data_IF_119369476557
#
_entry.id   IF_119369476557
#
_cell.length_a   1.000
_cell.length_b   1.000
_cell.length_c   1.000
_cell.angle_alpha   90.00
_cell.angle_beta   90.00
_cell.angle_gamma   90.00
#
_symmetry.space_group_name_H-M   'P 1'
#
loop_
_entity.id
_entity.type
_entity.pdbx_description
1 polymer ?
#
# COMPACT_ATOMS: atom_id res chain seq x y z
N UNK A 1 25.44 13.86 -23.11
CA UNK A 1 24.55 13.31 -23.63
C UNK A 1 23.46 12.13 -22.87
N UNK A 2 22.66 12.62 -21.77
CA UNK A 2 21.64 11.72 -21.39
C UNK A 2 20.07 11.24 -22.58
N UNK A 3 20.34 9.70 -22.32
CA UNK A 3 19.85 9.18 -23.93
C UNK A 3 18.66 9.08 -23.26
N UNK A 4 17.49 9.40 -24.27
CA UNK A 4 16.20 9.59 -24.02
C UNK A 4 15.68 7.89 -23.38
N UNK A 5 14.89 7.43 -22.66
CA UNK A 5 14.26 6.29 -21.85
C UNK A 5 13.95 5.79 -22.87
N UNK A 6 13.67 6.19 -24.19
CA UNK A 6 12.86 5.48 -25.03
C UNK A 6 13.70 4.55 -26.27
N UNK A 7 14.73 3.81 -26.22
CA UNK A 7 16.08 3.73 -26.68
C UNK A 7 16.77 2.61 -26.18
N UNK A 8 16.00 2.00 -25.01
CA UNK A 8 16.69 0.71 -24.39
C UNK A 8 15.57 -0.32 -24.73
N UNK A 9 15.98 -1.55 -24.69
CA UNK A 9 15.42 -2.81 -25.40
C UNK A 9 14.16 -3.18 -24.19
N UNK A 10 12.97 -3.76 -23.87
CA UNK A 10 12.22 -3.65 -22.96
C UNK A 10 11.65 -5.37 -23.33
N UNK A 11 11.37 -5.77 -21.93
CA UNK A 11 11.04 -7.18 -22.60
C UNK A 11 9.33 -7.30 -21.65
N UNK A 12 7.98 -7.47 -21.81
CA UNK A 12 6.93 -7.47 -21.07
C UNK A 12 6.92 -9.01 -21.38
N UNK A 13 6.58 -9.51 -19.54
CA UNK A 13 5.95 -10.32 -18.98
C UNK A 13 4.76 -10.46 -18.67
N UNK A 14 3.61 -11.33 -18.69
CA UNK A 14 2.21 -11.16 -18.76
C UNK A 14 1.76 -12.27 -18.16
N UNK A 15 2.07 -13.43 -18.36
CA UNK A 15 1.79 -14.65 -17.87
C UNK A 15 1.93 -15.00 -15.96
N UNK A 16 1.52 -15.44 -15.74
CA UNK A 16 1.10 -15.49 -13.96
C UNK A 16 2.61 -16.36 -13.92
N UNK A 17 3.32 -17.20 -14.27
CA UNK A 17 4.22 -17.95 -14.15
C UNK A 17 5.58 -17.17 -14.30
N UNK A 18 5.37 -16.29 -15.42
CA UNK A 18 6.77 -15.54 -16.02
C UNK A 18 6.87 -14.42 -14.81
N UNK A 19 5.66 -14.05 -14.21
CA UNK A 19 5.82 -12.70 -13.69
C UNK A 19 5.96 -13.08 -12.21
N UNK A 20 5.81 -14.31 -11.91
CA UNK A 20 5.85 -14.78 -10.46
C UNK A 20 7.79 -15.29 -10.23
N UNK A 21 8.04 -15.87 -11.42
CA UNK A 21 9.53 -16.18 -11.21
C UNK A 21 10.27 -14.75 -11.26
N UNK A 22 9.96 -13.58 -12.40
CA UNK A 22 10.91 -12.52 -12.45
C UNK A 22 10.62 -11.51 -11.02
N UNK A 23 9.78 -11.69 -10.32
CA UNK A 23 9.65 -10.67 -9.17
C UNK A 23 10.40 -11.76 -8.09
N UNK A 24 10.78 -13.28 -8.50
CA UNK A 24 12.02 -13.85 -7.38
C UNK A 24 13.44 -13.77 -7.75
N UNK A 25 13.71 -13.09 -9.12
CA UNK A 25 14.66 -13.25 -9.78
C UNK A 25 15.83 -12.26 -9.02
N UNK A 26 16.69 -12.69 -8.15
CA UNK A 26 17.93 -11.81 -8.03
C UNK A 26 18.45 -10.60 -8.61
N UNK A 27 19.05 -11.07 -10.25
CA UNK A 27 19.35 -10.29 -11.12
C UNK A 27 18.19 -9.45 -11.80
N UNK A 28 17.06 -9.54 -11.29
CA UNK A 28 15.98 -8.11 -11.60
C UNK A 28 15.75 -7.42 -10.88
N UNK A 29 16.49 -6.50 -10.59
CA UNK A 29 16.36 -5.28 -9.40
C UNK A 29 15.07 -3.82 -9.25
N UNK A 30 14.30 -3.41 -8.71
CA UNK A 30 13.21 -3.09 -8.55
C UNK A 30 14.06 -1.85 -9.66
N UNK A 31 12.82 -1.41 -10.78
CA UNK A 31 12.98 0.12 -11.36
C UNK A 31 11.88 0.92 -11.43
N UNK A 32 10.91 0.72 -11.07
CA UNK A 32 9.32 1.17 -11.52
C UNK A 32 9.88 2.96 -10.92
N UNK A 33 10.25 2.74 -9.40
CA UNK A 33 10.46 4.13 -8.58
C UNK A 33 11.72 4.90 -9.31
N UNK A 34 12.82 4.62 -10.21
CA UNK A 34 13.99 5.26 -10.40
C UNK A 34 13.41 6.55 -10.84
N UNK A 35 12.47 6.96 -11.55
CA UNK A 35 11.99 8.00 -11.87
C UNK A 35 11.04 8.93 -10.54
N UNK A 36 11.05 8.30 -9.39
CA UNK A 36 10.48 8.89 -7.96
C UNK A 36 11.56 8.87 -7.19
N UNK A 37 12.81 8.99 -7.65
CA UNK A 37 13.75 9.16 -6.38
C UNK A 37 13.80 10.18 -5.67
N UNK A 38 13.17 11.68 -5.97
CA UNK A 38 13.03 12.75 -4.54
C UNK A 38 12.39 12.21 -3.49
N UNK A 39 11.63 10.90 -3.18
CA UNK A 39 11.06 10.18 -2.21
C UNK A 39 11.48 9.05 -1.89
N UNK A 40 12.17 8.39 -3.29
CA UNK A 40 12.92 6.87 -3.38
C UNK A 40 13.84 6.19 -3.00
N UNK A 41 14.72 7.02 -3.05
CA UNK A 41 16.15 6.97 -3.13
C UNK A 41 16.40 6.44 -2.05
N UNK A 42 16.73 5.04 -2.26
CA UNK A 42 17.40 4.49 -0.89
C UNK A 42 16.63 3.85 0.05
N UNK A 43 15.02 4.11 -0.05
CA UNK A 43 13.85 3.47 0.51
C UNK A 43 14.32 2.13 0.38
N UNK A 44 13.89 1.15 1.39
CA UNK A 44 13.79 0.16 1.63
C UNK A 44 13.02 -0.99 -0.23
N UNK A 45 12.00 -0.18 -0.78
CA UNK A 45 11.56 -0.70 -1.54
C UNK A 45 12.72 -0.46 -3.28
N UNK A 46 13.62 0.59 -2.96
CA UNK A 46 14.54 0.60 -4.11
C UNK A 46 15.28 0.04 -4.00
N UNK A 47 16.01 -0.39 -2.51
CA UNK A 47 17.01 -1.10 -1.87
C UNK A 47 16.92 -2.64 -3.59
N UNK A 48 18.23 -2.82 -3.25
CA UNK A 48 18.82 -4.46 -3.72
C UNK A 48 19.94 -5.27 -2.95
N UNK A 49 19.56 -6.37 -3.12
CA UNK A 49 20.96 -7.40 -2.85
C UNK A 49 20.77 -7.64 -1.13
N UNK A 50 22.20 -7.08 -0.59
CA UNK A 50 22.39 -7.23 1.11
C UNK A 50 21.71 -6.42 1.96
N UNK A 51 21.87 -4.95 0.66
CA UNK A 51 21.26 -3.75 1.61
C UNK A 51 19.96 -3.79 2.11
N UNK A 52 19.12 -4.21 0.93
CA UNK A 52 17.54 -4.93 1.09
C UNK A 52 17.23 -5.63 2.12
N UNK A 53 18.24 -7.02 2.31
CA UNK A 53 17.94 -7.81 3.25
C UNK A 53 17.98 -7.17 4.80
N UNK A 54 18.90 -6.76 4.79
CA UNK A 54 19.59 -6.17 6.04
C UNK A 54 18.52 -5.11 6.61
N UNK A 55 18.17 -4.19 5.77
CA UNK A 55 17.21 -3.12 6.36
C UNK A 55 15.36 -3.69 6.31
N UNK A 56 15.31 -4.74 5.29
CA UNK A 56 14.30 -5.21 5.52
C UNK A 56 13.90 -6.39 7.00
N UNK A 57 15.01 -6.66 7.77
CA UNK A 57 15.17 -7.71 8.64
C UNK A 57 14.88 -6.78 9.62
N UNK A 58 15.44 -5.90 9.78
CA UNK A 58 15.41 -4.83 11.16
C UNK A 58 13.49 -4.62 10.87
N UNK A 59 12.90 -3.82 9.71
CA UNK A 59 11.97 -3.24 10.04
C UNK A 59 10.60 -4.31 9.68
N UNK A 60 10.70 -5.77 9.19
CA UNK A 60 10.06 -7.02 9.66
C UNK A 60 9.37 -7.31 10.83
N UNK A 61 10.45 -6.95 11.88
CA UNK A 61 10.05 -6.91 13.66
C UNK A 61 9.11 -5.83 13.49
N UNK A 62 8.22 -5.16 12.78
CA UNK A 62 7.34 -3.98 13.22
C UNK A 62 5.85 -4.33 12.60
N UNK A 63 6.10 -5.65 11.67
CA UNK A 63 5.07 -6.31 10.84
C UNK A 63 4.86 -7.83 10.87
N UNK A 64 4.69 -7.87 12.53
CA UNK A 64 4.54 -9.45 13.12
C UNK A 64 2.82 -9.44 13.33
N UNK A 65 2.18 -10.69 13.45
CA UNK A 65 1.21 -10.91 13.62
C UNK A 65 0.57 -10.47 15.06
N UNK A 66 1.31 -10.53 15.88
CA UNK A 66 0.61 -9.74 17.23
C UNK A 66 0.35 -8.38 17.20
N UNK A 67 1.55 -7.56 16.49
CA UNK A 67 1.25 -6.10 16.02
C UNK A 67 -0.37 -6.20 15.41
N UNK A 68 -0.49 -6.45 14.51
CA UNK A 68 -1.46 -6.67 13.53
C UNK A 68 -2.44 -6.69 14.48
N UNK A 69 -2.92 -7.87 15.12
CA UNK A 69 -3.79 -8.18 16.29
C UNK A 69 -3.77 -6.83 17.39
N UNK A 70 -3.03 -6.29 17.90
CA UNK A 70 -3.17 -4.98 18.57
C UNK A 70 -3.43 -3.76 17.33
N UNK A 71 -3.32 -3.98 16.63
CA UNK A 71 -4.06 -2.78 15.05
C UNK A 71 -5.55 -3.00 14.73
N UNK A 72 -5.92 -4.36 14.73
CA UNK A 72 -7.18 -4.38 14.44
C UNK A 72 -7.97 -4.19 15.69
N UNK A 73 -7.47 -4.98 16.79
CA UNK A 73 -8.70 -4.86 17.59
C UNK A 73 -8.87 -3.48 18.83
N UNK A 74 -8.01 -2.77 18.53
CA UNK A 74 -7.59 -1.59 19.05
C UNK A 74 -7.00 0.00 18.78
N UNK A 75 -6.54 -0.07 17.76
CA UNK A 75 -5.89 0.95 16.71
C UNK A 75 -7.15 1.18 15.58
N UNK A 76 -7.52 0.38 14.77
CA UNK A 76 -7.97 1.04 13.48
C UNK A 76 -9.54 1.34 13.92
N UNK A 77 -10.29 0.07 14.87
CA UNK A 77 -11.98 0.85 15.45
C UNK A 77 -12.44 1.80 15.27
N UNK A 78 -11.18 2.76 16.09
CA UNK A 78 -10.90 4.21 16.22
C UNK A 78 -11.28 4.96 15.51
N UNK A 79 -9.83 4.93 14.48
CA UNK A 79 -9.19 5.57 13.39
C UNK A 79 -10.67 5.03 12.99
N UNK A 80 -10.97 4.67 12.39
CA UNK A 80 -12.64 4.23 11.69
C UNK A 80 -13.61 5.09 11.72
N UNK A 81 -13.70 4.62 12.71
CA UNK A 81 -15.06 5.79 13.98
C UNK A 81 -14.60 7.08 13.23
N UNK A 82 -13.17 7.93 14.27
CA UNK A 82 -13.26 9.14 13.56
C UNK A 82 -13.09 9.62 12.57
N UNK A 83 -12.79 9.18 11.34
CA UNK A 83 -12.89 8.95 10.19
C UNK A 83 -14.35 9.14 9.49
N UNK A 84 -15.37 8.30 9.73
CA UNK A 84 -16.84 7.93 9.47
C UNK A 84 -17.58 8.85 10.10
N UNK A 85 -17.14 9.56 11.17
CA UNK A 85 -18.23 10.38 12.06
C UNK A 85 -18.82 11.76 11.41
N UNK A 86 -17.75 12.19 11.02
CA UNK A 86 -18.06 13.68 10.27
C UNK A 86 -19.38 13.47 9.19
N UNK A 87 -18.58 12.69 8.46
CA UNK A 87 -19.40 12.22 7.10
C UNK A 87 -20.62 11.52 7.14
N UNK A 88 -20.77 10.69 8.28
CA UNK A 88 -22.35 10.35 8.73
C UNK A 88 -23.43 10.78 8.89
N UNK A 89 -22.59 11.83 10.02
CA UNK A 89 -23.41 13.37 10.53
C UNK A 89 -24.06 14.11 9.43
N UNK A 90 -22.86 14.27 8.67
CA UNK A 90 -23.26 14.76 7.17
C UNK A 90 -24.10 14.08 6.03
N UNK A 91 -24.73 12.40 6.53
CA UNK A 91 -25.17 11.46 5.55
C UNK A 91 -24.64 11.85 3.93
N UNK A 92 -23.77 11.65 3.87
CA UNK A 92 -22.57 11.88 2.38
C UNK A 92 -21.50 11.96 2.81
N UNK A 93 -20.66 11.43 1.81
CA UNK A 93 -18.91 11.90 1.94
C UNK A 93 -18.14 10.97 0.51
N UNK A 94 -16.98 11.43 0.74
CA UNK A 94 -15.96 10.71 -0.55
C UNK A 94 -15.47 9.17 -0.27
N UNK A 95 -15.47 8.14 -0.52
CA UNK A 95 -14.84 7.37 0.01
C UNK A 95 -13.56 7.29 -0.05
N UNK A 96 -13.04 7.70 -1.36
CA UNK A 96 -11.19 7.73 -1.46
C UNK A 96 -10.88 8.49 -0.25
N UNK A 97 -11.90 9.68 -0.10
CA UNK A 97 -10.83 10.86 1.60
C UNK A 97 -11.04 9.73 2.88
N UNK A 98 -12.14 9.29 2.77
CA UNK A 98 -12.77 8.29 3.80
C UNK A 98 -11.33 7.35 4.20
N UNK A 99 -10.91 6.75 2.89
CA UNK A 99 -9.80 5.47 3.05
C UNK A 99 -8.86 6.19 3.40
N UNK A 100 -8.01 7.39 2.77
CA UNK A 100 -7.04 7.95 3.68
C UNK A 100 -7.12 8.38 4.72
N UNK A 101 -8.14 8.89 5.04
CA UNK A 101 -8.38 9.85 6.42
C UNK A 101 -8.51 8.08 7.77
N UNK A 102 -8.67 7.31 7.60
CA UNK A 102 -8.45 5.99 8.26
C UNK A 102 -7.20 5.65 8.28
N UNK A 103 -7.11 5.38 7.65
CA UNK A 103 -5.65 4.65 7.57
C UNK A 103 -4.25 5.85 7.74
N UNK A 104 -4.48 7.17 7.53
CA UNK A 104 -3.21 7.83 7.60
C UNK A 104 -2.61 8.14 9.36
N UNK A 105 -3.98 7.29 10.35
CA UNK A 105 -3.48 7.42 11.34
C UNK A 105 -2.27 6.61 11.94
N UNK A 106 -2.72 5.41 11.63
CA UNK A 106 -2.01 3.92 11.62
C UNK A 106 -0.19 4.27 10.65
N UNK A 107 -0.53 4.66 9.27
CA UNK A 107 0.25 4.99 8.75
C UNK A 107 1.65 5.78 9.31
N UNK A 108 1.23 6.87 9.76
CA UNK A 108 1.82 7.68 10.79
C UNK A 108 2.50 7.19 11.76
N UNK A 109 1.93 6.42 12.54
CA UNK A 109 2.03 5.61 13.98
C UNK A 109 3.05 4.83 13.27
N UNK A 110 2.79 3.69 12.65
CA UNK A 110 3.92 2.90 11.78
C UNK A 110 5.23 3.12 11.41
N UNK A 111 4.83 4.50 10.61
CA UNK A 111 6.11 5.78 9.68
C UNK A 111 7.13 5.93 11.41
N UNK A 112 6.09 6.47 12.33
CA UNK A 112 6.97 7.17 13.82
C UNK A 112 6.89 8.25 13.98
N UNK A 113 5.59 9.04 13.07
CA UNK A 113 5.53 9.82 12.74
C UNK A 113 4.09 10.31 13.67
N UNK A 114 4.59 11.93 14.81
CA UNK A 114 3.81 12.57 15.62
C UNK A 114 3.30 13.45 14.64
N UNK A 115 1.58 13.12 15.02
CA UNK A 115 0.63 14.35 14.05
C UNK A 115 0.17 14.73 15.15
N UNK A 116 -0.09 16.28 14.96
CA UNK A 116 -1.00 17.13 16.18
C UNK A 116 -2.30 17.31 15.29
N UNK A 117 -3.47 17.05 16.16
CA UNK A 117 -4.76 17.38 15.48
C UNK A 117 -5.26 18.35 14.62
N UNK A 118 -4.19 19.39 14.71
CA UNK A 118 -4.33 20.41 13.51
C UNK A 118 -3.52 19.99 12.30
N UNK A 119 -2.94 19.17 12.23
CA UNK A 119 -2.04 18.80 10.83
C UNK A 119 -1.93 17.89 10.29
N UNK A 120 -3.19 16.94 10.66
CA UNK A 120 -3.43 15.45 10.51
C UNK A 120 -3.83 16.00 8.61
N UNK A 121 -4.74 17.04 8.00
CA UNK A 121 -4.91 17.23 6.79
C UNK A 121 -4.20 17.67 6.12
N UNK A 122 -3.16 17.98 6.68
CA UNK A 122 -1.91 18.61 6.40
C UNK A 122 -1.04 17.60 5.62
N UNK A 123 -0.90 16.34 7.00
CA UNK A 123 -0.05 14.94 6.25
C UNK A 123 -0.96 14.33 5.32
N UNK A 124 -2.46 14.32 5.45
CA UNK A 124 -2.86 13.78 3.90
C UNK A 124 -2.79 13.92 2.91
N UNK A 125 -2.36 15.14 2.83
CA UNK A 125 -1.96 16.19 1.18
C UNK A 125 -0.51 15.91 0.80
N UNK A 126 0.38 15.94 1.75
CA UNK A 126 1.86 15.48 1.69
C UNK A 126 1.77 14.53 1.15
N UNK A 127 1.21 13.29 1.89
CA UNK A 127 1.35 11.29 1.88
C UNK A 127 0.75 11.43 0.34
N UNK A 128 -0.61 12.23 -0.29
CA UNK A 128 -0.28 12.26 -1.74
C UNK A 128 -0.18 12.46 -2.68
N UNK A 129 0.45 13.86 -2.43
CA UNK A 129 1.78 13.96 -3.03
C UNK A 129 3.15 13.19 -3.08
N UNK A 130 3.41 12.87 -2.08
CA UNK A 130 4.76 11.97 -2.27
C UNK A 130 3.99 10.43 -3.22
N UNK A 131 2.64 10.33 -2.83
CA UNK A 131 2.67 8.69 -3.92
C UNK A 131 2.33 9.28 -5.17
N UNK A 132 1.69 10.56 -6.01
CA UNK A 132 2.45 10.54 -7.12
C UNK A 132 3.71 11.09 -7.76
N UNK A 133 4.59 11.52 -6.67
CA UNK A 133 5.80 11.63 -7.00
C UNK A 133 6.48 10.19 -7.03
N UNK A 134 5.89 9.32 -6.45
CA UNK A 134 7.09 8.23 -6.04
C UNK A 134 6.77 7.05 -7.13
N UNK A 135 5.34 7.15 -8.04
CA UNK A 135 4.82 6.56 -9.31
C UNK A 135 5.28 7.56 -10.10
N UNK A 136 5.68 8.31 -10.23
CA UNK A 136 5.86 9.73 -11.30
C UNK A 136 6.27 9.20 -12.82
N UNK A 137 6.59 7.62 -12.96
CA UNK A 137 6.43 6.91 -14.48
C UNK A 137 4.69 6.97 -14.83
N UNK A 138 3.63 7.16 -13.78
CA UNK A 138 2.41 7.06 -14.06
C UNK A 138 1.85 8.26 -14.52
N UNK A 139 2.32 8.99 -14.50
CA UNK A 139 1.67 10.47 -14.33
C UNK A 139 1.90 10.73 -15.75
N UNK A 140 0.69 11.54 -15.86
CA UNK A 140 -0.18 12.13 -17.30
C UNK A 140 0.21 13.85 -17.48
N UNK A 141 0.84 14.40 -17.06
CA UNK A 141 0.89 15.52 -17.02
C UNK A 141 2.52 15.84 -16.74
N UNK A 142 3.26 17.55 -16.48
CA UNK A 142 3.91 18.18 -16.91
C UNK A 142 5.10 17.28 -15.43
N UNK A 143 5.64 16.00 -15.68
CA UNK A 143 6.91 15.83 -14.73
C UNK A 143 7.49 17.46 -13.98
N UNK A 144 8.16 17.88 -14.73
CA UNK A 144 8.19 19.31 -14.32
C UNK A 144 7.95 20.18 -12.64
N UNK A 145 6.69 20.34 -12.99
CA UNK A 145 5.59 20.46 -12.14
C UNK A 145 5.34 19.56 -10.92
N UNK A 146 5.37 18.41 -11.62
CA UNK A 146 4.92 17.51 -10.25
C UNK A 146 6.70 17.36 -9.36
N UNK A 147 7.76 17.67 -9.82
CA UNK A 147 8.42 17.19 -9.06
C UNK A 147 8.85 18.52 -8.26
N UNK A 148 8.57 19.75 -8.52
CA UNK A 148 8.27 20.86 -7.63
C UNK A 148 7.64 21.17 -6.53
N UNK A 149 6.67 20.50 -7.08
CA UNK A 149 5.58 20.10 -5.71
C UNK A 149 5.86 19.10 -5.02
N UNK A 150 6.25 17.76 -5.26
CA UNK A 150 7.20 16.60 -4.42
C UNK A 150 8.53 17.77 -3.28
N UNK A 151 8.68 17.97 -4.39
CA UNK A 151 10.03 19.14 -3.36
C UNK A 151 9.50 19.97 -2.31
N UNK A 152 8.67 20.95 -2.47
CA UNK A 152 8.00 21.86 -1.58
C UNK A 152 7.43 20.60 -0.41
N UNK A 153 6.65 19.56 -0.74
CA UNK A 153 6.06 18.68 0.10
C UNK A 153 7.47 18.23 1.00
N UNK A 154 8.38 17.78 0.38
CA UNK A 154 9.02 17.17 1.15
C UNK A 154 10.07 18.47 1.97
N UNK A 155 9.99 19.50 1.89
CA UNK A 155 10.24 20.34 2.82
C UNK A 155 9.76 20.79 4.02
N UNK A 156 8.49 20.90 3.29
CA UNK A 156 7.54 20.53 4.50
C UNK A 156 7.01 20.15 4.96
N UNK A 157 7.09 18.71 4.54
CA UNK A 157 7.46 17.24 5.58
C UNK A 157 8.17 17.01 6.69
N UNK A 158 9.47 17.74 6.15
CA UNK A 158 10.67 17.76 6.98
C UNK A 158 10.39 18.44 8.10
N UNK A 159 10.11 20.12 8.23
CA UNK A 159 9.94 21.03 8.80
C UNK A 159 8.92 20.40 9.87
N UNK A 160 7.29 20.36 9.39
CA UNK A 160 6.55 19.84 10.03
C UNK A 160 6.17 18.54 10.45
N UNK A 161 6.97 17.52 10.33
CA UNK A 161 6.82 16.43 10.92
C UNK A 161 7.81 15.34 11.22
N UNK A 162 9.18 15.33 10.00
CA UNK A 162 10.35 14.22 10.50
C UNK A 162 11.04 14.64 11.36
N UNK A 163 11.45 16.18 11.39
CA UNK A 163 12.20 16.57 12.68
C UNK A 163 11.84 16.88 14.21
N UNK A 164 10.69 17.14 14.26
CA UNK A 164 10.16 17.07 15.58
C UNK A 164 10.37 15.90 15.98
N UNK A 165 9.88 15.08 15.04
CA UNK A 165 9.40 13.21 15.37
C UNK A 165 10.58 12.84 16.18
N UNK A 166 11.93 12.84 14.64
CA UNK A 166 13.06 12.32 15.05
C UNK A 166 13.68 12.94 16.16
N UNK A 167 13.71 14.15 16.40
CA UNK A 167 14.37 14.71 17.88
C UNK A 167 13.68 14.47 19.58
N UNK A 168 12.39 14.17 18.89
CA UNK A 168 11.63 13.29 20.45
C UNK A 168 11.58 11.84 20.18
N UNK A 169 12.47 11.14 19.40
CA UNK A 169 12.88 9.39 19.37
C UNK A 169 14.41 9.54 19.95
N UNK A 170 15.24 10.86 19.19
CA UNK A 170 16.55 10.88 19.90
C UNK A 170 15.99 11.04 21.50
N UNK A 171 15.41 11.88 21.71
CA UNK A 171 15.56 12.41 23.47
C UNK A 171 15.24 10.83 23.98
N UNK A 172 14.02 9.85 23.56
CA UNK A 172 13.77 9.09 24.45
C UNK A 172 15.04 7.87 24.00
N UNK A 173 15.52 7.86 23.13
CA UNK A 173 16.81 7.29 23.00
C UNK A 173 18.06 7.40 24.11
N UNK A 174 17.88 8.70 24.03
CA UNK A 174 19.27 9.71 24.77
C UNK A 174 18.96 8.64 26.30
N UNK A 175 17.45 9.11 26.88
CA UNK A 175 16.71 8.64 28.29
C UNK A 175 17.37 7.09 28.56
N UNK A 176 16.90 6.26 27.43
CA UNK A 176 17.04 4.96 27.87
C UNK A 176 18.55 4.23 27.82
N UNK A 177 19.56 5.33 27.16
CA UNK A 177 21.08 5.08 27.39
C UNK A 177 21.45 5.58 28.93
N UNK A 178 20.95 6.97 29.73
CA UNK A 178 21.23 6.90 30.65
C UNK A 178 20.58 6.17 32.07
N UNK A 179 19.48 5.43 31.59
CA UNK A 179 19.11 4.46 32.45
C UNK A 179 17.94 5.46 32.88
N UNK A 180 17.34 6.37 32.47
CA UNK A 180 16.21 7.17 32.93
C UNK A 180 14.83 6.75 32.13
N UNK A 181 14.77 5.72 31.63
CA UNK A 181 13.66 4.79 30.60
C UNK A 181 14.07 3.48 30.73
N UNK A 182 12.84 2.85 30.32
CA UNK A 182 12.82 0.83 30.28
C UNK A 182 13.24 1.21 28.19
N UNK A 183 14.05 0.31 28.12
CA UNK A 183 13.71 0.05 26.43
C UNK A 183 12.93 -0.50 26.08
N UNK A 184 12.00 -1.23 26.66
CA UNK A 184 10.53 -1.72 26.58
C UNK A 184 9.47 -0.82 26.38
N UNK A 185 9.99 0.94 26.53
CA UNK A 185 9.16 1.74 26.40
C UNK A 185 9.20 2.82 25.43
N UNK A 186 10.21 2.50 24.69
CA UNK A 186 10.26 3.03 23.07
C UNK A 186 8.96 2.73 22.03
N UNK A 187 8.82 3.61 21.39
CA UNK A 187 7.98 3.33 20.59
C UNK A 187 8.07 2.55 19.56
N UNK A 188 7.66 1.50 19.00
CA UNK A 188 7.91 0.69 18.44
C UNK A 188 7.16 1.20 16.83
N UNK A 189 8.10 1.53 15.99
CA UNK A 189 8.00 2.57 14.81
C UNK A 189 9.29 2.27 14.03
N UNK A 190 8.76 2.74 12.51
CA UNK A 190 10.10 2.32 12.02
C UNK A 190 11.54 3.65 12.02
N UNK A 191 10.90 5.13 12.24
CA UNK A 191 11.55 5.85 12.70
C UNK A 191 12.87 5.58 13.46
N UNK A 192 12.29 5.03 15.08
CA UNK A 192 12.57 4.52 16.21
C UNK A 192 13.79 3.39 15.59
N UNK A 193 13.51 2.39 14.98
CA UNK A 193 14.17 0.91 14.31
C UNK A 193 15.66 2.06 13.92
N UNK A 194 14.94 2.98 13.01
CA UNK A 194 16.08 3.10 12.21
C UNK A 194 17.20 4.07 12.77
N UNK A 195 16.94 4.93 13.99
CA UNK A 195 17.56 5.78 14.65
C UNK A 195 18.00 5.07 15.85
N UNK A 196 17.54 3.64 15.94
CA UNK A 196 18.75 2.86 17.04
C UNK A 196 20.21 1.40 16.11
N UNK A 197 19.61 1.94 14.79
CA UNK A 197 20.40 1.20 13.62
C UNK A 197 21.28 2.00 12.99
N UNK A 198 21.37 3.45 13.28
CA UNK A 198 21.72 4.50 12.34
C UNK A 198 23.48 4.11 11.97
N UNK A 199 23.89 3.88 13.02
CA UNK A 199 25.64 3.62 12.87
C UNK A 199 25.91 1.97 12.10
N UNK A 200 24.98 1.48 12.24
CA UNK A 200 25.02 0.15 11.97
C UNK A 200 24.76 -0.10 10.40
N UNK A 201 24.04 0.76 9.71
CA UNK A 201 23.62 0.74 8.33
C UNK A 201 24.01 2.51 7.88
N UNK A 202 24.92 3.14 8.24
CA UNK A 202 25.09 4.21 7.88
C UNK A 202 23.87 4.78 7.00
N UNK A 203 22.96 5.57 8.26
CA UNK A 203 21.99 6.14 7.43
C UNK A 203 22.03 7.76 7.79
N UNK A 204 21.96 8.42 6.79
CA UNK A 204 21.77 9.85 6.61
C UNK A 204 20.10 10.25 7.22
N UNK A 205 20.05 11.21 7.69
CA UNK A 205 18.94 11.79 8.06
C UNK A 205 18.21 11.95 6.97
N UNK A 206 18.25 11.91 5.54
CA UNK A 206 17.42 12.41 4.51
C UNK A 206 16.95 11.14 3.89
N UNK A 207 18.22 9.93 4.33
CA UNK A 207 17.54 8.56 3.78
C UNK A 207 16.37 8.01 5.36
N UNK A 208 16.39 8.45 5.81
CA UNK A 208 15.75 8.27 7.15
C UNK A 208 14.10 9.04 6.98
N UNK A 209 14.57 10.37 6.22
CA UNK A 209 13.01 11.38 6.10
C UNK A 209 12.89 10.30 4.97
N UNK A 210 12.93 10.20 3.78
CA UNK A 210 12.30 9.35 2.51
C UNK A 210 11.82 8.04 3.27
N UNK A 211 12.32 7.18 3.87
CA UNK A 211 11.98 5.63 3.85
C UNK A 211 10.79 6.10 5.23
N UNK A 212 10.67 6.88 6.38
CA UNK A 212 8.98 7.05 6.73
C UNK A 212 7.86 8.29 5.88
N UNK A 213 8.91 8.70 4.27
CA UNK A 213 7.83 9.33 4.01
C UNK A 213 7.58 8.25 2.68
N UNK A 214 8.31 7.12 2.48
CA UNK A 214 7.48 6.43 1.80
C UNK A 214 6.79 5.13 2.61
N UNK A 215 7.00 4.82 4.06
CA UNK A 215 5.78 4.42 4.55
C UNK A 215 4.52 4.86 4.71
N UNK A 216 4.55 6.38 4.65
CA UNK A 216 3.35 7.13 4.76
C UNK A 216 2.19 7.00 3.25
N UNK A 217 2.86 7.10 2.41
CA UNK A 217 2.21 6.96 1.29
C UNK A 217 1.96 5.68 1.02
N UNK A 218 3.02 4.56 1.08
CA UNK A 218 2.97 3.45 0.55
C UNK A 218 1.39 2.50 1.14
N UNK A 219 1.22 3.24 2.09
CA UNK A 219 -0.38 2.82 3.64
C UNK A 219 -1.37 3.44 2.85
N UNK A 220 -1.02 4.52 2.85
CA UNK A 220 -2.78 5.19 2.41
C UNK A 220 -2.67 5.12 1.24
N UNK A 221 -2.13 5.13 0.09
CA UNK A 221 -3.06 5.30 -1.29
C UNK A 221 -2.90 3.79 -1.93
N UNK A 222 -2.21 2.96 -1.15
CA UNK A 222 -3.23 1.41 -1.45
C UNK A 222 -4.39 0.63 -1.13
N UNK A 223 -4.29 1.18 0.16
CA UNK A 223 -5.21 0.72 0.80
C UNK A 223 -6.64 1.54 0.16
N UNK A 224 -6.78 2.86 0.33
CA UNK A 224 -7.77 3.21 0.14
C UNK A 224 -8.39 3.43 -1.43
N UNK A 225 -7.29 3.14 -2.30
CA UNK A 225 -7.59 2.15 -3.50
C UNK A 225 -8.03 1.02 -3.42
N UNK A 226 -7.55 -0.47 -2.66
CA UNK A 226 -8.24 -1.27 -2.68
C UNK A 226 -9.83 -1.39 -1.85
N UNK A 227 -10.22 -0.41 -1.14
CA UNK A 227 -10.97 -0.17 -0.14
C UNK A 227 -12.32 0.67 -1.61
N UNK A 228 -11.63 1.23 -2.15
CA UNK A 228 -12.68 2.13 -3.38
C UNK A 228 -12.98 0.90 -4.40
N UNK A 229 -12.23 0.42 -4.87
CA UNK A 229 -12.77 -0.87 -6.02
C UNK A 229 -13.16 -2.06 -4.95
N UNK A 230 -13.13 -2.33 -4.16
CA UNK A 230 -13.65 -3.47 -3.23
C UNK A 230 -15.27 -3.25 -3.21
N UNK A 231 -15.60 -1.90 -2.22
CA UNK A 231 -17.10 -1.34 -2.83
C UNK A 231 -17.21 -1.08 -3.78
N UNK A 232 -16.92 -0.76 -4.95
CA UNK A 232 -17.26 -0.80 -6.11
C UNK A 232 -17.51 -1.75 -6.63
N UNK A 233 -16.96 -2.83 -6.62
CA UNK A 233 -17.19 -4.26 -7.53
C UNK A 233 -18.08 -4.77 -6.08
N UNK A 234 -18.45 -4.78 -5.18
CA UNK A 234 -19.59 -5.11 -4.03
C UNK A 234 -21.08 -4.45 -4.58
N UNK A 235 -20.91 -3.21 -4.82
CA UNK A 235 -22.29 -2.75 -5.06
C UNK A 235 -22.72 -3.10 -7.10
N UNK A 236 -21.96 -3.20 -8.01
CA UNK A 236 -21.74 -3.69 -8.91
C UNK A 236 -22.28 -5.17 -9.29
N UNK A 237 -22.68 -5.56 -8.29
CA UNK A 237 -22.89 -7.12 -8.30
C UNK A 237 -24.72 -6.85 -8.45
N UNK A 238 -25.15 -5.79 -8.43
CA UNK A 238 -26.77 -5.71 -7.99
C UNK A 238 -27.27 -6.85 -7.26
N UNK A 239 -26.78 -7.44 -6.07
CA UNK A 239 -27.09 -8.22 -5.35
C UNK A 239 -27.36 -7.27 -3.76
N UNK A 240 -28.54 -7.16 -3.27
CA UNK A 240 -28.68 -6.31 -2.04
C UNK A 240 -28.58 -7.67 -0.91
N UNK A 241 -29.16 -8.70 -1.18
CA UNK A 241 -28.80 -10.13 -0.49
C UNK A 241 -27.06 -9.95 0.17
N UNK A 242 -26.31 -10.06 -1.07
CA UNK A 242 -24.78 -10.71 -0.93
C UNK A 242 -23.82 -9.07 0.14
N UNK A 243 -25.00 -8.00 -0.15
CA UNK A 243 -24.46 -6.62 0.39
C UNK A 243 -24.50 -6.91 1.86
N UNK A 244 -25.91 -7.31 2.22
CA UNK A 244 -26.23 -7.41 3.50
C UNK A 244 -25.49 -8.49 4.14
N UNK A 245 -25.45 -9.76 2.98
CA UNK A 245 -24.58 -11.06 4.14
C UNK A 245 -22.91 -9.93 4.42
N UNK A 246 -22.40 -9.09 3.34
CA UNK A 246 -21.11 -8.55 4.06
C UNK A 246 -21.18 -7.38 4.99
N UNK A 247 -22.29 -6.91 5.06
CA UNK A 247 -22.46 -6.12 6.28
C UNK A 247 -22.62 -6.78 7.56
N UNK A 248 -23.04 -7.79 7.59
CA UNK A 248 -23.28 -8.73 8.82
C UNK A 248 -21.85 -9.47 9.25
N UNK A 249 -20.76 -10.00 7.67
CA UNK A 249 -19.89 -11.21 7.69
C UNK A 249 -18.57 -10.38 7.33
N UNK A 250 -17.68 -10.23 8.31
CA UNK A 250 -16.68 -8.90 7.49
C UNK A 250 -16.07 -10.34 6.71
N UNK A 251 -15.85 -11.69 7.28
CA UNK A 251 -14.97 -12.72 6.37
C UNK A 251 -15.17 -12.88 4.98
N UNK A 252 -16.68 -12.65 4.73
CA UNK A 252 -16.84 -12.51 3.60
C UNK A 252 -16.66 -11.36 2.67
N UNK A 253 -16.53 -9.73 3.40
CA UNK A 253 -15.82 -8.74 2.99
C UNK A 253 -14.32 -9.15 2.65
N UNK A 254 -13.70 -9.72 3.64
CA UNK A 254 -12.29 -10.17 3.45
C UNK A 254 -12.26 -10.91 1.62
N UNK A 255 -13.13 -11.56 1.50
CA UNK A 255 -13.45 -13.11 0.20
C UNK A 255 -13.41 -11.81 -0.52
N UNK A 256 -14.25 -10.57 -0.74
CA UNK A 256 -14.50 -9.72 -1.24
C UNK A 256 -13.16 -8.41 -1.62
N UNK A 257 -12.57 -8.38 -0.35
CA UNK A 257 -11.01 -7.43 -0.89
C UNK A 257 -10.02 -8.28 -1.76
N UNK A 258 -9.99 -9.70 -1.67
CA UNK A 258 -9.03 -10.45 -1.73
C UNK A 258 -9.28 -10.54 -3.20
N UNK A 259 -10.57 -11.27 -3.83
CA UNK A 259 -10.51 -10.88 -4.97
C UNK A 259 -10.35 -9.75 -6.10
N UNK A 260 -11.17 -8.50 -5.21
CA UNK A 260 -10.78 -6.99 -5.86
C UNK A 260 -9.39 -6.92 -5.95
N UNK A 261 -8.61 -7.27 -5.34
CA UNK A 261 -7.08 -6.79 -5.27
C UNK A 261 -6.58 -7.89 -6.61
N UNK A 262 -7.09 -8.95 -6.46
CA UNK A 262 -6.59 -9.58 -7.33
C UNK A 262 -6.84 -8.91 -9.11
N UNK A 263 -8.24 -8.23 -8.83
CA UNK A 263 -8.75 -7.25 -10.48
C UNK A 263 -8.39 -6.19 -10.58
N UNK A 264 -8.14 -5.55 -9.50
CA UNK A 264 -7.50 -4.33 -8.97
C UNK A 264 -5.97 -4.19 -8.23
N UNK A 265 -5.14 -4.53 -8.85
CA UNK A 265 -3.48 -4.30 -8.17
C UNK A 265 -3.48 -2.90 -8.03
N UNK A 266 -3.12 -2.31 -6.60
CA UNK A 266 -2.99 -0.64 -6.94
C UNK A 266 -1.68 -0.69 -7.71
N UNK A 267 -0.70 -1.34 -8.07
CA UNK A 267 0.26 -1.31 -8.80
C UNK A 267 0.00 -2.44 -9.57
N UNK A 268 -0.34 -2.33 -11.22
CA UNK A 268 -0.99 -3.19 -12.24
C UNK A 268 0.08 -3.52 -13.15
N UNK A 269 0.92 -3.00 -12.83
CA UNK A 269 2.87 -2.56 -13.80
C UNK A 269 3.65 -3.12 -12.33
N UNK A 270 4.79 -3.77 -12.54
CA UNK A 270 6.04 -3.96 -12.04
C UNK A 270 7.27 -3.55 -12.85
N UNK A 271 8.06 -3.10 -12.58
CA UNK A 271 9.45 -2.64 -13.60
C UNK A 271 10.57 -3.44 -12.92
N UNK A 272 11.14 -3.79 -13.22
CA UNK A 272 12.77 -4.69 -12.74
C UNK A 272 13.62 -3.94 -13.94
N UNK A 273 15.09 -3.89 -14.01
CA UNK A 273 16.22 -3.90 -15.15
C UNK A 273 16.86 -5.50 -14.35
N UNK A 274 17.47 -5.78 -15.62
CA UNK A 274 18.23 -6.90 -15.31
C UNK A 274 19.93 -6.78 -14.93
N UNK A 275 19.96 -6.87 -14.51
CA UNK A 275 21.70 -6.86 -14.03
C UNK A 275 22.61 -7.72 -14.41
N UNK A 276 21.97 -8.64 -14.74
CA UNK A 276 22.80 -10.04 -15.70
C UNK A 276 21.96 -10.48 -16.65
N UNK A 277 22.30 -11.10 -17.60
CA UNK A 277 21.53 -12.26 -18.47
C UNK A 277 20.86 -12.92 -17.83
N UNK A 278 19.38 -13.39 -17.67
CA UNK A 278 18.54 -14.21 -17.02
C UNK A 278 17.44 -15.13 -17.99
N UNK A 279 17.42 -15.89 -17.85
CA UNK A 279 16.88 -17.06 -18.34
C UNK A 279 15.57 -17.91 -17.03
N UNK A 280 14.53 -17.31 -17.75
CA UNK A 280 13.24 -17.79 -17.44
C UNK A 280 12.94 -19.26 -17.96
N UNK A 281 12.05 -20.26 -17.03
CA UNK A 281 11.78 -21.67 -17.25
C UNK A 281 10.80 -21.54 -18.47
N UNK A 282 10.12 -20.49 -18.83
CA UNK A 282 9.45 -21.00 -20.07
C UNK A 282 10.25 -20.79 -21.49
N UNK A 283 11.39 -20.22 -21.04
CA UNK A 283 12.16 -20.47 -22.24
C UNK A 283 12.62 -19.00 -22.76
N UNK A 284 12.00 -17.76 -21.79
CA UNK A 284 12.25 -16.40 -22.08
C UNK A 284 13.71 -16.12 -21.82
N UNK A 285 14.75 -15.92 -22.68
CA UNK A 285 16.07 -14.70 -22.08
C UNK A 285 15.61 -13.15 -22.42
N UNK A 286 16.52 -13.16 -21.25
CA UNK A 286 16.21 -11.58 -20.95
C UNK A 286 17.49 -11.28 -21.10
N UNK A 287 18.06 -10.21 -21.73
CA UNK A 287 19.65 -9.25 -22.09
C UNK A 287 19.84 -8.89 -20.28
N UNK A 288 21.15 -8.61 -20.42
CA UNK A 288 21.55 -7.61 -18.90
C UNK A 288 21.04 -5.79 -19.74
N UNK A 289 21.28 -5.38 -18.42
CA UNK A 289 20.48 -3.43 -18.48
C UNK A 289 19.07 -3.63 -19.69
N UNK A 290 18.22 -5.03 -19.93
CA UNK A 290 17.15 -4.26 -19.80
C UNK A 290 15.56 -4.18 -19.11
N UNK A 291 14.53 -3.09 -19.59
CA UNK A 291 13.85 -3.00 -19.00
C UNK A 291 13.31 -4.22 -18.49
N UNK A 292 12.53 -4.86 -17.58
CA UNK A 292 11.42 -5.65 -17.97
C UNK A 292 10.54 -5.27 -17.25
N UNK A 293 8.68 -5.30 -17.78
CA UNK A 293 7.73 -5.08 -17.02
C UNK A 293 6.59 -5.92 -16.58
N UNK A 294 6.98 -6.14 -15.74
CA UNK A 294 5.82 -7.55 -15.21
C UNK A 294 4.63 -7.12 -15.36
N UNK A 295 3.75 -7.17 -16.07
CA UNK A 295 2.11 -6.96 -16.17
C UNK A 295 1.69 -7.95 -15.32
N UNK A 296 1.00 -7.21 -14.13
CA UNK A 296 0.59 -7.75 -12.75
C UNK A 296 -0.83 -8.39 -12.99
N UNK A 297 -1.10 -7.04 -13.72
CA UNK A 297 -2.97 -7.10 -14.00
C UNK A 297 -3.52 -7.99 -15.31
N UNK A 298 -2.62 -8.32 -16.49
CA UNK A 298 -2.56 -9.35 -16.90
C UNK A 298 -2.55 -10.79 -16.81
N UNK A 299 -1.22 -10.81 -15.36
CA UNK A 299 -0.96 -11.98 -14.64
C UNK A 299 -2.02 -13.12 -14.03
N UNK A 300 -2.69 -11.48 -13.09
CA UNK A 300 -3.77 -12.21 -12.20
C UNK A 300 -5.48 -12.15 -13.20
N UNK A 301 -5.47 -11.99 -14.23
CA UNK A 301 -6.66 -12.69 -15.51
C UNK A 301 -6.01 -13.51 -16.12
N UNK A 302 -5.33 -14.24 -15.67
CA UNK A 302 -4.52 -15.13 -16.81
C UNK A 302 -5.92 -16.49 -16.54
N UNK A 303 -6.59 -16.71 -17.97
CA UNK A 303 -7.61 -18.16 -17.89
C UNK A 303 -6.77 -19.44 -17.24
N UNK A 304 -5.75 -19.53 -17.82
CA UNK A 304 -5.13 -20.85 -17.46
C UNK A 304 -5.12 -21.24 -15.93
N UNK A 305 -4.25 -20.27 -15.38
CA UNK A 305 -4.74 -19.95 -13.59
C UNK A 305 -6.10 -19.90 -12.96
N UNK A 306 -6.92 -18.55 -13.36
CA UNK A 306 -7.87 -18.34 -12.59
C UNK A 306 -9.56 -18.87 -13.08
N UNK A 307 -9.22 -19.44 -14.42
CA UNK A 307 -10.72 -20.28 -15.09
C UNK A 307 -11.18 -19.40 -16.05
N UNK A 308 -12.02 -19.57 -17.12
CA UNK A 308 -12.65 -19.02 -17.94
C UNK A 308 -12.96 -17.48 -17.60
N UNK A 309 -13.37 -17.31 -16.21
CA UNK A 309 -13.93 -16.26 -15.80
C UNK A 309 -13.37 -15.13 -15.19
N UNK A 310 -12.25 -15.17 -15.41
CA UNK A 310 -11.05 -14.42 -14.51
C UNK A 310 -11.05 -12.96 -14.77
N UNK A 311 -11.87 -12.44 -15.88
CA UNK A 311 -11.74 -11.72 -15.44
C UNK A 311 -13.66 -10.55 -14.81
N UNK A 312 -14.11 -12.02 -14.12
CA UNK A 312 -14.82 -11.49 -13.39
C UNK A 312 -15.20 -11.58 -12.14
N UNK A 313 -15.68 -11.07 -11.36
CA UNK A 313 -15.34 -10.32 -9.94
C UNK A 313 -16.14 -11.58 -9.06
N UNK A 314 -15.72 -12.55 -8.22
CA UNK A 314 -16.24 -13.79 -7.67
C UNK A 314 -15.70 -14.05 -6.12
N UNK A 315 -16.29 -13.27 -5.23
CA UNK A 315 -15.67 -13.64 -3.96
C UNK A 315 -15.42 -15.00 -3.21
N UNK A 316 -15.83 -15.78 -3.87
CA UNK A 316 -16.06 -17.40 -4.03
C UNK A 316 -14.77 -18.04 -4.49
N UNK A 317 -14.25 -17.60 -5.43
CA UNK A 317 -13.23 -17.59 -6.27
C UNK A 317 -12.44 -19.01 -5.29
N UNK A 318 -12.11 -19.88 -5.96
CA UNK A 318 -10.98 -20.61 -5.09
C UNK A 318 -9.51 -20.40 -5.52
N UNK A 319 -8.73 -19.73 -4.78
CA UNK A 319 -7.28 -20.03 -5.96
C UNK A 319 -6.28 -21.37 -6.40
N UNK A 320 -6.07 -21.08 -7.25
CA UNK A 320 -4.97 -22.62 -7.23
C UNK A 320 -3.96 -23.26 -6.57
N UNK A 321 -3.82 -24.37 -5.66
CA UNK A 321 -2.61 -24.43 -4.88
C UNK A 321 -1.49 -24.15 -4.68
N UNK A 322 -0.99 -23.28 -3.54
CA UNK A 322 0.36 -22.30 -3.57
C UNK A 322 0.10 -21.17 -3.96
N UNK A 323 -1.13 -20.54 -4.58
CA UNK A 323 -1.52 -19.13 -4.84
C UNK A 323 -2.66 -18.48 -3.79
N UNK A 324 -2.23 -16.83 -3.69
CA UNK A 324 -2.81 -16.65 -2.68
C UNK A 324 -4.28 -16.08 -3.67
N UNK A 325 -5.11 -16.11 -2.64
CA UNK A 325 -6.44 -15.41 -3.70
C UNK A 325 -6.29 -14.16 -4.09
N UNK A 326 -5.05 -12.87 -3.67
CA UNK A 326 -4.89 -11.72 -4.11
C UNK A 326 -4.13 -11.69 -5.25
N UNK A 327 -3.69 -12.95 -5.73
CA UNK A 327 -2.66 -13.50 -7.02
C UNK A 327 -1.75 -12.85 -6.57
N UNK A 328 -0.86 -11.87 -7.71
CA UNK A 328 0.59 -11.41 -7.46
C UNK A 328 0.33 -9.92 -6.83
N UNK A 329 -0.72 -8.93 -6.09
CA UNK A 329 -1.16 -7.54 -6.17
C UNK A 329 -0.03 -7.16 -5.13
N UNK A 330 0.41 -8.23 -4.30
CA UNK A 330 1.33 -7.70 -2.58
C UNK A 330 2.38 -8.04 -3.62
N UNK A 331 3.17 -8.25 -4.90
CA UNK A 331 4.33 -9.20 -5.10
C UNK A 331 4.49 -10.38 -4.79
N UNK A 332 6.03 -10.53 -4.72
CA UNK A 332 6.43 -12.00 -4.90
C UNK A 332 8.17 -12.10 -4.47
N UNK A 333 8.61 -12.68 -3.83
CA UNK A 333 10.11 -12.80 -3.38
C UNK A 333 10.51 -11.95 -2.59
N UNK A 334 11.57 -11.01 -2.55
CA UNK A 334 12.14 -10.27 -1.40
C UNK A 334 11.52 -8.88 -1.16
N UNK A 335 10.87 -8.76 -2.46
CA UNK A 335 10.29 -7.64 -2.05
C UNK A 335 8.59 -7.45 -1.96
N UNK A 336 8.16 -8.89 -1.98
CA UNK A 336 7.25 -9.25 -1.19
C UNK A 336 6.30 -8.06 -0.49
N UNK A 337 5.01 -7.30 -0.64
CA UNK A 337 4.91 -6.05 0.80
C UNK A 337 5.00 -6.19 2.10
N UNK A 338 5.63 -5.58 2.60
CA UNK A 338 5.99 -5.50 4.34
C UNK A 338 4.28 -5.82 5.10
N UNK A 339 2.98 -4.97 4.44
CA UNK A 339 2.14 -5.24 4.84
C UNK A 339 0.43 -5.94 4.29
N UNK A 340 1.07 -6.89 3.66
CA UNK A 340 0.12 -7.52 2.80
C UNK A 340 -0.29 -8.22 3.78
N UNK A 341 -0.61 -8.57 4.69
CA UNK A 341 -1.51 -9.31 5.78
C UNK A 341 -2.22 -8.65 6.45
N UNK A 342 -1.65 -7.12 7.09
CA UNK A 342 -1.88 -5.42 7.48
C UNK A 342 -3.48 -5.17 6.51
N UNK A 343 -3.11 -5.39 5.55
CA UNK A 343 -4.16 -4.66 4.28
C UNK A 343 -5.69 -5.64 4.21
N UNK A 344 -4.85 -7.09 3.75
CA UNK A 344 -5.83 -7.80 3.14
C UNK A 344 -5.96 -8.86 4.07
N UNK A 345 -5.64 -8.82 5.17
CA UNK A 345 -5.57 -9.69 6.35
C UNK A 345 -5.54 -11.48 5.90
N UNK A 346 -5.68 -11.96 7.03
CA UNK A 346 -5.43 -13.41 7.25
C UNK A 346 -6.41 -14.35 7.17
N UNK A 347 -6.87 -15.06 6.28
CA UNK A 347 -7.85 -15.89 6.55
C UNK A 347 -7.72 -17.44 7.82
N UNK A 348 -8.68 -17.06 8.51
CA UNK A 348 -9.02 -18.25 9.61
C UNK A 348 -8.91 -19.31 9.27
N UNK A 349 -7.77 -19.95 9.93
CA UNK A 349 -7.47 -21.88 10.23
C UNK A 349 -8.64 -22.24 11.19
N UNK A 350 -9.10 -23.98 10.44
CA UNK A 350 -10.01 -24.16 12.09
C UNK A 350 -9.39 -24.37 12.83
N UNK A 351 -8.19 -24.47 13.05
CA UNK A 351 -7.44 -24.53 14.44
C UNK A 351 -6.71 -23.10 15.10
N UNK A 352 -6.88 -21.90 14.28
CA UNK A 352 -6.46 -20.90 14.84
C UNK A 352 -7.81 -19.87 15.06
N UNK A 353 -7.66 -19.30 16.90
CA UNK A 353 -8.67 -18.94 17.08
C UNK A 353 -8.40 -16.94 16.78
N UNK A 354 -7.81 -16.62 16.38
CA UNK A 354 -7.26 -15.50 16.13
C UNK A 354 -7.33 -15.07 14.22
N UNK A 355 -8.81 -14.77 14.14
CA UNK A 355 -8.43 -14.43 12.50
C UNK A 355 -8.03 -12.64 12.30
N UNK A 356 -7.21 -12.57 11.19
CA UNK A 356 -6.95 -11.37 10.96
C UNK A 356 -8.15 -10.59 9.70
N UNK A 357 -9.06 -9.57 9.74
CA UNK A 357 -9.76 -9.56 8.55
C UNK A 357 -9.05 -8.82 7.73
N UNK A 358 -8.00 -7.79 7.99
CA UNK A 358 -7.29 -6.86 7.16
C UNK A 358 -7.82 -5.66 7.41
N UNK A 359 -7.40 -4.31 7.31
CA UNK A 359 -7.56 -2.63 7.35
C UNK A 359 -8.91 -2.89 6.19
N UNK A 360 -8.86 -3.35 5.35
CA UNK A 360 -9.64 -2.48 4.40
C UNK A 360 -10.92 -3.71 4.11
N UNK A 361 -11.27 -4.94 5.17
CA UNK A 361 -12.17 -5.40 5.07
C UNK A 361 -13.17 -4.97 6.29
N UNK A 362 -12.11 -4.13 7.57
CA UNK A 362 -12.99 -3.99 8.48
C UNK A 362 -13.51 -2.30 8.29
N UNK A 363 -12.84 -1.39 7.30
CA UNK A 363 -13.56 0.02 6.78
C UNK A 363 -14.23 -0.64 6.01
N UNK A 364 -14.59 -1.51 5.08
CA UNK A 364 -15.89 -1.72 4.36
C UNK A 364 -16.48 -2.04 4.94
N UNK A 365 -16.34 -3.10 6.38
CA UNK A 365 -17.46 -3.58 7.29
C UNK A 365 -18.32 -2.36 7.65
N UNK A 366 -17.17 -1.16 8.04
CA UNK A 366 -17.86 -0.07 9.06
C UNK A 366 -18.54 0.66 8.13
N UNK A 367 -18.15 1.09 6.66
CA UNK A 367 -19.21 1.59 5.98
C UNK A 367 -20.29 1.50 5.64
N UNK A 368 -20.39 0.26 5.50
CA UNK A 368 -21.76 -0.71 5.21
C UNK A 368 -22.68 -0.56 6.42
N UNK A 369 -22.00 -0.75 7.42
CA UNK A 369 -22.63 -1.02 8.78
C UNK A 369 -23.25 0.80 9.26
N UNK A 370 -22.43 1.57 8.36
CA UNK A 370 -23.13 2.54 8.94
C UNK A 370 -24.30 3.32 7.71
N UNK A 371 -24.40 2.46 6.63
CA UNK A 371 -25.76 2.32 5.64
C UNK A 371 -25.09 3.19 4.68
N UNK A 372 -23.59 3.53 3.96
CA UNK A 372 -22.92 3.78 2.57
C UNK A 372 -23.13 2.85 1.78
N UNK A 373 -23.98 3.60 0.69
CA UNK A 373 -24.24 3.56 -0.93
C UNK A 373 -23.56 4.54 -1.83
N UNK A 374 -23.70 4.01 -3.07
CA UNK A 374 -23.04 5.09 -3.90
C UNK A 374 -24.03 5.99 -3.97
N UNK A 375 -23.71 7.33 -4.04
CA UNK A 375 -24.42 8.45 -4.90
C UNK A 375 -25.07 8.23 -5.85
N UNK A 376 -26.51 8.60 -6.43
CA UNK A 376 -27.09 7.90 -7.17
C UNK A 376 -27.01 9.33 -8.37
N UNK A 377 -26.75 10.45 -8.03
CA UNK A 377 -26.91 11.76 -8.31
C UNK A 377 -25.30 12.17 -9.10
N UNK A 378 -24.34 11.19 -8.02
CA UNK A 378 -22.72 11.52 -8.25
C UNK A 378 -22.10 10.55 -8.76
N UNK A 379 -21.70 9.97 -9.87
CA UNK A 379 -20.83 8.86 -10.08
C UNK A 379 -19.20 9.13 -9.62
N UNK A 380 -18.70 8.17 -9.62
CA UNK A 380 -17.11 7.88 -9.31
C UNK A 380 -16.37 8.68 -10.25
N UNK A 381 -15.42 9.23 -10.04
CA UNK A 381 -14.42 10.07 -10.82
C UNK A 381 -12.94 9.13 -10.78
N UNK A 382 -12.50 8.80 -12.15
CA UNK A 382 -11.40 7.85 -12.42
C UNK A 382 -10.16 9.63 -12.42
N UNK A 383 -8.68 8.76 -11.44
CA UNK A 383 -8.10 10.08 -11.54
C UNK A 383 -7.41 9.87 -13.16
N UNK A 384 -7.65 11.35 -13.44
CA UNK A 384 -7.10 11.76 -14.87
C UNK A 384 -5.47 12.02 -15.33
N UNK A 385 -4.98 12.63 -13.88
CA UNK A 385 -3.66 12.64 -13.85
C UNK A 385 -2.63 11.43 -13.37
N UNK A 386 -3.20 9.97 -13.61
CA UNK A 386 -2.85 8.75 -13.50
C UNK A 386 -3.11 7.99 -14.83
N UNK A 387 -1.89 7.18 -14.76
CA UNK A 387 -2.44 5.86 -16.16
C UNK A 387 -2.67 4.88 -15.29
N UNK A 388 -3.07 4.77 -13.75
CA UNK A 388 -3.31 3.39 -12.91
C UNK A 388 -4.81 3.95 -12.93
N UNK A 389 -5.62 3.02 -12.96
CA UNK A 389 -7.24 2.71 -13.13
C UNK A 389 -7.21 3.06 -11.47
N UNK A 390 -7.34 4.33 -11.03
CA UNK A 390 -8.17 4.58 -9.54
C UNK A 390 -8.65 5.63 -9.45
N UNK A 391 -9.60 5.46 -8.32
CA UNK A 391 -10.62 6.82 -8.08
C UNK A 391 -9.83 7.49 -7.57
N UNK A 392 -10.23 9.07 -8.33
CA UNK A 392 -9.96 10.49 -7.70
C UNK A 392 -10.57 11.26 -6.84
N UNK A 393 -12.17 10.77 -6.67
CA UNK A 393 -13.29 10.53 -5.84
C UNK A 393 -14.39 9.75 -6.48
N UNK A 394 -14.99 9.60 -5.33
CA UNK A 394 -16.23 8.30 -5.36
C UNK A 394 -17.39 9.00 -4.26
N UNK A 395 -18.12 9.59 -4.42
CA UNK A 395 -19.54 9.91 -4.02
C UNK A 395 -20.24 8.79 -3.04
N UNK A 396 -20.39 8.83 -2.16
CA UNK A 396 -21.28 7.98 -1.01
C UNK A 396 -22.48 8.85 -0.57
N UNK A 397 -23.59 7.96 -0.33
CA UNK A 397 -24.52 8.60 0.78
C UNK A 397 -24.74 7.67 1.72
N UNK A 398 -24.92 8.48 3.15
CA UNK A 398 -26.14 7.15 4.16
C UNK A 398 -27.41 6.79 4.64
N UNK A 399 -27.62 6.28 4.59
CA UNK A 399 -28.89 6.11 4.23
C UNK A 399 -29.34 5.79 5.80
N UNK A 400 -30.32 6.68 6.08
CA UNK A 400 -31.10 6.39 7.53
C UNK A 400 -31.31 5.11 7.82
N UNK A 401 -31.07 4.51 8.90
CA UNK A 401 -31.62 2.96 9.29
C UNK A 401 -32.66 3.28 9.32
N UNK A 402 -34.08 2.61 9.09
CA UNK A 402 -35.49 2.09 8.80
C UNK A 402 -35.59 1.39 10.42
#
# INVERSE_FOLDING_TARGET
MTTCPMDRATVTLSTFAEVREAMRAKDLRQALYDDGALVMADCLLDLHGSQHRDRRRLENRLFRRETFEEYETHLLPRAIAEALEPMVAAGRGDLVQIGYRAVMHLTALIAGIDVAPNTADRLEHIAKVFSKGATAVHATGDRTALYAEVSEALDEFDTLFFQPSAARRRQLLAEVAAGDRDAGDLPRDVLTTLLQNVDALDLPDEVMRREVAFYLQAGGHSTANALTHTLNELWSLDDPEFVELGRGDTAVLQRCVHEALRLHPASPVAWRRSLAPVDLRSGTHIDADVLVVLDIEAANREQAVWGPDSDRFDPYRQPPEGVHAWGLSFGAGTHACIGMELDGGVPGEPDDPVQLHGTVALLASALLRAGAAPDADEGPVIDPASQRLHYSRYPIVFEPRS
#
